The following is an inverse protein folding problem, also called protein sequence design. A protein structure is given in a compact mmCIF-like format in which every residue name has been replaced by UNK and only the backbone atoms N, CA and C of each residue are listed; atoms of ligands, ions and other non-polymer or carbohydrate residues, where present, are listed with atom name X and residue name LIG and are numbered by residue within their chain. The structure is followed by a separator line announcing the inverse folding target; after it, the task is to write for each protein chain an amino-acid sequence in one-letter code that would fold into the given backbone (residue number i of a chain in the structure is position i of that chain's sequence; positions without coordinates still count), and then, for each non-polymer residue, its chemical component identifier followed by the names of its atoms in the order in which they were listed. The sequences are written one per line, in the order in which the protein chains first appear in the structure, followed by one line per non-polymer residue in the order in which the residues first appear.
data_IF_208135372920
#
_entry.id   IF_208135372920
#
_cell.length_a   1.000
_cell.length_b   1.000
_cell.length_c   1.000
_cell.angle_alpha   90.00
_cell.angle_beta   90.00
_cell.angle_gamma   90.00
#
_symmetry.space_group_name_H-M   'P 1'
#
loop_
_entity.id
_entity.type
_entity.pdbx_description
1 polymer ?
#
# COMPACT_ATOMS: atom_id res chain seq x y z
N UNK A 1 19.32 -10.55 9.39
CA UNK A 1 18.46 -11.58 9.34
C UNK A 1 17.39 -10.63 8.24
N UNK A 2 17.49 -10.90 6.85
CA UNK A 2 16.65 -10.73 5.72
C UNK A 2 15.00 -10.90 6.18
N UNK A 3 14.48 -9.74 6.34
CA UNK A 3 13.03 -9.74 6.55
C UNK A 3 12.30 -9.94 5.12
N UNK A 4 11.84 -11.33 5.33
CA UNK A 4 10.92 -11.64 4.06
C UNK A 4 10.30 -10.77 3.42
N UNK A 5 10.26 -9.89 2.21
CA UNK A 5 9.84 -8.98 1.52
C UNK A 5 8.40 -8.93 1.30
N UNK A 6 7.76 -8.38 2.03
CA UNK A 6 5.95 -8.67 2.27
C UNK A 6 5.53 -8.40 0.52
N UNK A 7 5.06 -9.09 -0.01
CA UNK A 7 4.51 -9.34 -1.82
C UNK A 7 3.44 -8.81 -1.60
N UNK A 8 2.86 -8.20 -2.53
CA UNK A 8 1.41 -7.90 -2.94
C UNK A 8 0.91 -8.54 -3.84
N UNK A 9 0.03 -8.99 -3.55
CA UNK A 9 -1.01 -10.20 -3.97
C UNK A 9 -1.24 -8.94 -5.66
N UNK A 10 -1.10 -9.90 -6.43
CA UNK A 10 -1.05 -9.72 -7.76
C UNK A 10 -2.85 -9.72 -8.07
N UNK A 11 -3.70 -9.33 -7.38
CA UNK A 11 -5.28 -8.94 -7.80
C UNK A 11 -5.29 -7.70 -8.82
N UNK A 12 -4.51 -6.75 -9.06
CA UNK A 12 -4.37 -5.67 -10.47
C UNK A 12 -2.79 -5.99 -10.48
N UNK A 13 -2.79 -5.74 -11.37
CA UNK A 13 -1.55 -5.33 -12.43
C UNK A 13 -0.91 -4.24 -12.02
N UNK A 14 0.14 -3.73 -12.25
CA UNK A 14 0.71 -2.30 -12.22
C UNK A 14 -0.03 -1.12 -12.30
N UNK A 15 0.39 -1.34 -13.84
CA UNK A 15 -0.93 -0.18 -14.43
C UNK A 15 -2.35 -0.51 -14.11
N UNK A 16 -3.13 -1.33 -13.43
CA UNK A 16 -4.27 -1.28 -13.08
C UNK A 16 -4.44 -0.33 -11.71
N UNK A 17 -3.19 -0.77 -10.97
CA UNK A 17 -2.68 -0.33 -9.78
C UNK A 17 -2.48 1.60 -9.86
N UNK A 18 -1.49 1.81 -11.27
CA UNK A 18 -1.29 3.38 -11.59
C UNK A 18 -2.37 3.69 -12.12
N UNK A 19 -3.71 3.14 -12.63
CA UNK A 19 -5.25 3.98 -13.09
C UNK A 19 -6.02 4.01 -11.94
N UNK A 20 -6.01 3.22 -10.77
CA UNK A 20 -6.50 3.79 -9.76
C UNK A 20 -5.78 4.69 -8.73
N UNK A 21 -4.73 4.82 -9.02
CA UNK A 21 -4.04 6.20 -8.27
C UNK A 21 -4.14 7.15 -9.11
N UNK A 22 -4.14 7.19 -10.13
CA UNK A 22 -4.50 8.33 -10.82
C UNK A 22 -6.34 8.88 -11.15
N UNK A 23 -6.87 7.86 -10.86
CA UNK A 23 -8.42 8.03 -10.74
C UNK A 23 -9.07 8.31 -9.68
N UNK A 24 -8.20 8.34 -8.36
CA UNK A 24 -8.86 7.84 -7.12
C UNK A 24 -8.86 10.14 -6.77
N UNK A 25 -9.91 10.43 -6.75
CA UNK A 25 -10.14 11.41 -5.82
C UNK A 25 -9.85 11.81 -4.15
N UNK A 26 -9.72 10.71 -3.67
CA UNK A 26 -9.70 10.69 -2.33
C UNK A 26 -8.00 10.90 -2.07
N UNK A 27 -7.66 11.91 -1.10
CA UNK A 27 -6.11 12.28 -0.94
C UNK A 27 -5.91 10.62 -0.56
N UNK A 28 -6.71 10.37 1.22
CA UNK A 28 -6.21 9.09 1.84
C UNK A 28 -6.30 8.01 1.32
N UNK A 29 -6.95 7.64 0.45
CA UNK A 29 -7.38 6.20 -0.25
C UNK A 29 -5.76 6.27 -1.31
N UNK A 30 -5.87 7.83 -2.20
CA UNK A 30 -4.94 8.03 -3.25
C UNK A 30 -3.24 7.93 -2.76
N UNK A 31 -3.48 7.99 -1.20
CA UNK A 31 -1.96 7.54 -0.37
C UNK A 31 -2.07 6.04 -0.54
N UNK A 32 -2.73 5.14 0.01
CA UNK A 32 -2.78 4.10 -0.14
C UNK A 32 -2.79 3.13 -1.79
N UNK A 33 -2.75 3.49 -2.50
CA UNK A 33 -3.03 3.54 -3.94
C UNK A 33 -1.47 3.46 -4.25
N UNK A 34 -0.96 5.08 -3.66
CA UNK A 34 0.89 5.01 -3.75
C UNK A 34 1.36 4.25 -3.18
N UNK A 35 0.93 3.56 -2.03
CA UNK A 35 1.84 2.12 -1.30
C UNK A 35 2.00 1.08 -1.80
N UNK A 36 0.77 0.99 -2.15
CA UNK A 36 0.67 -0.78 -3.02
C UNK A 36 1.25 -0.49 -4.57
N UNK A 37 1.24 0.82 -5.19
CA UNK A 37 1.94 0.60 -6.37
C UNK A 37 3.66 0.42 -6.37
N UNK A 38 3.96 1.52 -5.03
CA UNK A 38 5.68 1.39 -4.67
C UNK A 38 5.96 0.14 -4.25
N UNK A 39 5.31 -0.79 -3.38
CA UNK A 39 5.36 -2.38 -3.51
C UNK A 39 5.22 -3.26 -3.72
N UNK A 40 4.91 -2.81 -5.31
CA UNK A 40 4.22 -3.78 -6.47
C UNK A 40 5.43 -3.82 -7.65
N UNK A 41 6.26 -2.97 -7.53
CA UNK A 41 7.68 -2.57 -8.08
C UNK A 41 8.29 -3.29 -7.90
N UNK A 42 8.99 -3.96 -9.21
CA UNK A 42 9.85 -4.83 -9.21
C UNK A 42 11.14 -4.44 -9.25
N UNK A 43 11.61 -3.04 -9.33
CA UNK A 43 12.38 -2.51 -9.71
C UNK A 43 12.57 -0.77 -9.43
N UNK A 44 12.92 -0.63 -8.55
CA UNK A 44 13.62 -0.97 -7.10
C UNK A 44 12.26 -1.92 -6.39
N UNK A 45 12.90 -3.14 -5.91
CA UNK A 45 11.99 -4.07 -5.15
C UNK A 45 12.38 -3.00 -3.21
N UNK A 46 10.76 -2.22 -3.32
CA UNK A 46 11.11 -1.58 -2.03
C UNK A 46 10.68 -2.07 -0.77
N UNK A 47 10.92 -2.43 0.42
CA UNK A 47 10.55 -3.32 1.27
C UNK A 47 9.47 -2.10 2.27
N UNK A 48 8.74 -2.52 2.81
CA UNK A 48 7.69 -1.94 3.60
C UNK A 48 7.84 -0.68 4.65
N UNK A 49 9.82 -1.23 4.97
CA UNK A 49 10.22 -0.22 5.95
C UNK A 49 10.31 1.16 5.06
N UNK A 50 10.82 0.94 3.95
CA UNK A 50 10.97 2.32 2.81
C UNK A 50 10.11 2.69 2.39
N UNK A 51 9.11 1.88 2.18
CA UNK A 51 7.91 2.35 1.78
C UNK A 51 7.13 3.35 2.94
N UNK A 52 7.34 3.26 4.14
CA UNK A 52 6.42 3.59 5.16
C UNK A 52 7.19 4.75 5.83
N UNK A 53 9.24 4.82 5.51
CA UNK A 53 9.87 6.01 5.60
C UNK A 53 9.41 6.73 4.60
N UNK A 54 9.11 6.74 2.81
CA UNK A 54 9.00 7.77 2.01
C UNK A 54 7.24 8.28 2.63
N UNK A 55 6.14 7.62 2.60
CA UNK A 55 4.95 7.99 3.24
C UNK A 55 4.74 8.96 4.50
N UNK A 56 5.94 8.21 5.60
CA UNK A 56 5.93 9.12 6.81
C UNK A 56 4.46 8.19 7.37
N UNK A 57 4.46 6.71 7.05
CA UNK A 57 3.42 5.98 7.93
C UNK A 57 4.26 5.08 9.05
N UNK A 58 3.74 3.99 10.02
CA UNK A 58 4.14 3.59 10.52
C UNK A 58 4.45 1.87 9.67
N UNK A 59 5.42 1.34 10.04
CA UNK A 59 5.41 0.53 8.84
C UNK A 59 4.47 -1.04 9.47
N UNK A 60 4.35 -1.08 10.94
CA UNK A 60 2.96 -1.32 10.96
C UNK A 60 1.96 -1.63 10.37
N UNK A 61 1.40 -0.12 10.10
CA UNK A 61 0.24 -0.07 9.35
C UNK A 61 0.16 -0.09 8.04
N UNK A 62 1.41 -0.20 6.58
CA UNK A 62 1.65 -0.57 6.09
C UNK A 62 1.35 -1.58 5.91
N UNK A 63 2.14 -2.91 6.81
CA UNK A 63 2.09 -4.28 6.57
C UNK A 63 0.67 -4.11 6.67
N UNK A 64 -0.26 -4.07 7.70
CA UNK A 64 -1.73 -4.40 7.88
C UNK A 64 -2.17 -3.81 6.68
N UNK A 65 -2.15 -2.74 5.97
CA UNK A 65 -2.86 -2.15 4.25
C UNK A 65 -2.42 -3.20 3.65
N UNK A 66 -1.27 -3.75 3.40
CA UNK A 66 -0.93 -4.67 2.46
C UNK A 66 -1.75 -6.19 2.70
N UNK A 67 -1.71 -6.45 4.08
CA UNK A 67 -2.18 -7.51 4.59
C UNK A 67 -3.31 -7.60 4.10
N UNK A 68 -4.04 -6.71 4.13
CA UNK A 68 -5.71 -6.44 4.04
C UNK A 68 -6.32 -6.58 1.98
N UNK A 69 -5.17 -5.84 1.53
CA UNK A 69 -5.52 -6.06 0.15
C UNK A 69 -5.12 -6.66 -0.02
N UNK A 70 -4.01 -7.74 0.36
CA UNK A 70 -3.64 -9.07 -0.39
C UNK A 70 -5.09 -10.19 0.30
N UNK A 71 -6.05 -10.00 1.07
CA UNK A 71 -7.19 -10.75 1.30
C UNK A 71 -8.27 -10.40 1.10
N UNK A 72 -8.41 -9.07 0.31
CA UNK A 72 -9.79 -8.59 -0.04
C UNK A 72 -9.55 -7.86 -1.46
N UNK A 73 -8.59 -7.56 -1.98
CA UNK A 73 -8.37 -7.27 -3.23
C UNK A 73 -8.46 -5.37 -3.09
N UNK A 74 -8.24 -4.87 -4.12
CA UNK A 74 -9.00 -3.12 -4.11
C UNK A 74 -9.78 -2.80 -3.17
N UNK A 75 -11.32 -3.48 -3.20
CA UNK A 75 -12.22 -3.20 -1.93
C UNK A 75 -11.68 -2.92 -0.57
N UNK A 76 -11.15 -3.48 -0.36
CA UNK A 76 -9.73 -3.71 1.22
C UNK A 76 -9.01 -2.16 1.01
N UNK A 77 -8.56 -1.40 -0.04
CA UNK A 77 -8.10 0.03 0.63
C UNK A 77 -9.44 1.35 0.32
N UNK A 78 -10.94 0.84 0.06
CA UNK A 78 -11.83 1.86 -0.07
C UNK A 78 -12.89 2.04 1.00
N UNK A 79 -12.41 0.85 1.87
CA UNK A 79 -13.25 0.76 3.25
C UNK A 79 -13.16 1.72 3.79
N UNK A 80 -14.47 1.85 5.01
CA UNK A 80 -14.61 2.99 5.81
C UNK A 80 -13.83 2.68 7.18
N UNK A 81 -13.33 1.53 7.18
CA UNK A 81 -12.18 0.98 8.43
C UNK A 81 -11.20 1.17 7.99
N UNK A 82 -10.40 1.87 7.18
CA UNK A 82 -8.87 2.24 6.79
C UNK A 82 -8.43 3.80 7.17
N UNK A 83 -9.86 4.30 7.85
CA UNK A 83 -9.64 5.53 8.38
C UNK A 83 -8.76 6.35 9.25
N UNK A 84 -8.27 5.19 10.31
CA UNK A 84 -7.30 5.95 11.07
C UNK A 84 -5.75 5.99 10.54
N UNK A 85 -6.02 6.74 9.99
CA UNK A 85 -4.47 7.04 9.67
C UNK A 85 -3.33 6.89 10.86
N UNK A 86 -2.38 6.36 11.03
CA UNK A 86 -1.79 6.65 12.56
C UNK A 86 -0.22 6.95 11.82
N UNK A 87 -0.11 8.17 11.97
CA UNK A 87 1.31 9.11 11.95
C UNK A 87 2.01 8.32 12.78
N UNK A 88 3.50 8.62 12.28
CA UNK A 88 4.73 7.86 12.91
C UNK A 88 4.67 9.08 14.17
N UNK A 89 5.04 8.50 15.22
CA UNK A 89 5.01 9.01 16.70
C UNK A 89 6.48 9.14 16.68
#
# INVERSE_FOLDING_TARGET
MSRPHLQVASHLSYTEITRQYETCCNDQIKTYWQMIRLLSQQDPCLSVKEVADRVQFSTDWVRKLVNRYNRLGPIGLTGKRLSQHQPRS
#
